data_IF_071556294251
#
_entry.id   IF_071556294251
#
_cell.length_a   1.000
_cell.length_b   1.000
_cell.length_c   1.000
_cell.angle_alpha   90.00
_cell.angle_beta   90.00
_cell.angle_gamma   90.00
#
_symmetry.space_group_name_H-M   'P 1'
#
loop_
_entity.id
_entity.type
_entity.pdbx_description
1 polymer ?
#
# COMPACT_ATOMS: atom_id res chain seq x y z
N UNK A 1 3.68 -3.22 17.45
CA UNK A 1 4.91 -4.11 16.35
C UNK A 1 4.57 -4.00 14.89
N UNK A 2 5.07 -4.44 14.16
CA UNK A 2 5.20 -4.21 12.87
C UNK A 2 3.60 -3.95 12.09
N UNK A 3 2.63 -5.36 13.01
CA UNK A 3 1.22 -5.98 12.93
C UNK A 3 0.25 -4.75 12.98
N UNK A 4 1.10 -3.36 14.05
CA UNK A 4 -0.47 -3.09 14.29
C UNK A 4 -0.52 -1.25 13.61
N UNK A 5 0.35 -0.86 12.67
CA UNK A 5 0.96 0.00 12.05
C UNK A 5 2.14 0.31 10.76
N UNK A 6 1.64 0.66 9.44
CA UNK A 6 1.79 0.82 8.41
C UNK A 6 2.08 2.08 7.94
N UNK A 7 2.83 3.12 8.35
CA UNK A 7 3.03 4.53 8.13
C UNK A 7 3.16 4.49 6.61
N UNK A 8 2.28 4.33 5.99
CA UNK A 8 2.10 4.61 4.34
C UNK A 8 2.39 5.95 4.19
N UNK A 9 3.10 6.66 3.15
CA UNK A 9 2.53 8.11 2.46
C UNK A 9 1.19 8.50 1.92
N UNK A 10 0.74 9.56 2.38
CA UNK A 10 -0.63 10.11 1.26
C UNK A 10 -0.29 9.54 0.18
N UNK A 11 -1.17 9.19 -0.93
CA UNK A 11 -2.56 9.07 -0.60
C UNK A 11 -3.03 7.47 -0.38
N UNK A 12 -2.03 6.71 -0.03
CA UNK A 12 -2.08 5.48 0.96
C UNK A 12 -2.24 5.93 2.03
N UNK A 13 -3.66 5.20 2.75
CA UNK A 13 -3.11 4.49 4.40
C UNK A 13 -3.96 3.08 4.34
N UNK A 14 -3.55 2.53 5.21
CA UNK A 14 -2.94 1.55 5.97
C UNK A 14 -4.06 1.13 7.31
N UNK A 15 -4.85 0.10 7.17
CA UNK A 15 -5.61 -0.26 8.17
C UNK A 15 -5.05 -1.91 9.06
N UNK A 16 -4.82 -1.69 9.93
CA UNK A 16 -4.06 -3.19 10.24
C UNK A 16 -5.65 -3.75 10.19
N UNK A 17 -6.18 -5.06 9.78
CA UNK A 17 -6.81 -6.57 10.19
C UNK A 17 -7.09 -7.24 11.27
N UNK A 18 -8.08 -7.38 12.17
CA UNK A 18 -8.21 -7.87 13.43
C UNK A 18 -9.13 -9.43 13.17
N UNK A 19 -9.70 -9.23 11.77
CA UNK A 19 -10.29 -10.78 11.97
C UNK A 19 -11.70 -10.71 12.35
N UNK A 20 -12.36 -10.00 12.17
CA UNK A 20 -13.94 -9.76 12.13
C UNK A 20 -14.47 -10.50 11.16
N UNK A 21 -15.60 -10.77 11.47
CA UNK A 21 -16.81 -11.61 10.57
C UNK A 21 -16.90 -10.63 9.65
N UNK A 22 -16.89 -9.03 9.44
CA UNK A 22 -16.97 -8.27 8.50
C UNK A 22 -15.95 -8.37 7.29
N UNK A 23 -15.11 -8.46 8.19
CA UNK A 23 -13.44 -8.62 7.06
C UNK A 23 -13.61 -9.56 6.59
N UNK A 24 -13.56 -10.95 7.10
CA UNK A 24 -13.63 -12.16 6.66
C UNK A 24 -14.43 -12.15 5.47
N UNK A 25 -15.98 -11.59 5.67
CA UNK A 25 -16.85 -11.80 4.36
C UNK A 25 -15.97 -10.76 3.49
N UNK A 26 -15.31 -9.67 3.40
CA UNK A 26 -15.20 -9.04 2.40
C UNK A 26 -13.36 -9.21 1.63
N UNK A 27 -12.95 -10.44 2.59
CA UNK A 27 -11.96 -10.35 2.12
C UNK A 27 -12.00 -12.23 1.06
N UNK A 28 -13.01 -12.99 1.59
CA UNK A 28 -13.55 -13.90 0.78
C UNK A 28 -14.23 -13.27 -0.40
N UNK A 29 -15.09 -12.42 -0.44
CA UNK A 29 -15.60 -11.53 -1.61
C UNK A 29 -14.43 -11.30 -2.57
N UNK A 30 -13.97 -10.78 -2.47
CA UNK A 30 -12.22 -10.13 -3.26
C UNK A 30 -11.73 -11.39 -3.44
N UNK A 31 -11.28 -12.50 -2.65
CA UNK A 31 -10.30 -13.42 -3.44
C UNK A 31 -11.19 -14.49 -4.16
N UNK A 32 -12.08 -14.77 -3.89
CA UNK A 32 -13.24 -15.58 -5.12
C UNK A 32 -13.46 -14.40 -6.43
N UNK A 33 -13.01 -13.42 -6.87
CA UNK A 33 -12.95 -13.29 -8.10
C UNK A 33 -11.93 -13.78 -8.77
N UNK A 34 -12.04 -13.87 -10.26
CA UNK A 34 -11.52 -14.64 -11.21
C UNK A 34 -10.11 -14.47 -11.09
N UNK A 35 -9.45 -13.42 -11.58
CA UNK A 35 -8.03 -12.93 -11.47
C UNK A 35 -7.20 -12.96 -9.77
N UNK A 36 -8.34 -12.90 -8.95
CA UNK A 36 -6.94 -13.20 -7.67
C UNK A 36 -7.58 -14.64 -7.42
N UNK A 37 -7.96 -15.08 -7.71
CA UNK A 37 -8.03 -17.14 -7.46
C UNK A 37 -7.03 -17.09 -8.44
N UNK A 38 -6.60 -17.12 -9.71
CA UNK A 38 -5.38 -17.10 -10.61
C UNK A 38 -4.62 -16.81 -9.76
N UNK A 39 -4.50 -16.20 -9.35
CA UNK A 39 -3.01 -15.69 -8.12
C UNK A 39 -2.62 -15.92 -7.21
N UNK A 40 -3.83 -15.92 -6.29
CA UNK A 40 -3.71 -16.44 -5.14
C UNK A 40 -4.14 -17.74 -4.54
N UNK A 41 -5.10 -18.88 -5.34
CA UNK A 41 -5.55 -19.47 -5.05
C UNK A 41 -5.75 -19.95 -4.02
N UNK A 42 -6.75 -18.86 -3.23
CA UNK A 42 -7.58 -18.66 -1.74
C UNK A 42 -9.02 -17.95 -2.07
N UNK A 43 -9.56 -19.00 -2.43
CA UNK A 43 -10.84 -18.05 -2.47
C UNK A 43 -11.71 -19.18 -1.50
N UNK A 44 -11.37 -18.61 -0.11
CA UNK A 44 -11.84 -19.81 1.26
C UNK A 44 -13.24 -18.73 1.72
N UNK A 45 -14.04 -19.46 2.50
CA UNK A 45 -14.90 -19.14 2.94
C UNK A 45 -14.75 -17.68 3.60
N UNK A 46 -15.75 -17.19 4.42
CA UNK A 46 -15.57 -16.11 5.14
C UNK A 46 -15.22 -16.09 6.51
N UNK A 47 -15.48 -17.66 6.99
CA UNK A 47 -14.68 -17.94 8.56
C UNK A 47 -13.16 -18.13 9.00
N UNK A 48 -13.09 -18.79 7.73
CA UNK A 48 -11.47 -19.60 7.10
C UNK A 48 -10.39 -18.35 7.15
N UNK A 49 -11.27 -17.46 6.41
CA UNK A 49 -10.95 -15.73 6.05
C UNK A 49 -10.43 -15.25 7.71
N UNK A 50 -11.87 -15.02 8.32
CA UNK A 50 -11.59 -14.42 9.75
C UNK A 50 -10.53 -15.11 10.26
N UNK A 51 -10.54 -16.39 10.78
CA UNK A 51 -9.85 -16.73 11.34
C UNK A 51 -8.60 -16.87 10.67
N UNK A 52 -7.46 -16.94 9.37
CA UNK A 52 -6.34 -16.41 8.84
C UNK A 52 -6.03 -15.05 9.01
N UNK A 53 -7.17 -14.54 9.61
CA UNK A 53 -6.74 -12.77 9.84
C UNK A 53 -6.17 -12.77 11.22
N UNK A 54 -6.84 -13.43 11.79
CA UNK A 54 -6.57 -13.48 13.44
C UNK A 54 -5.13 -13.79 13.51
N UNK A 55 -4.80 -15.04 13.21
CA UNK A 55 -3.74 -15.95 13.42
C UNK A 55 -2.59 -14.90 12.72
N UNK A 56 -3.16 -14.21 11.74
CA UNK A 56 -1.76 -13.33 11.35
C UNK A 56 -1.47 -12.03 12.26
N UNK A 57 -2.79 -11.51 12.14
CA UNK A 57 -2.44 -10.67 13.64
C UNK A 57 -2.14 -10.67 14.89
N UNK A 58 -2.02 -11.87 15.34
CA UNK A 58 -1.30 -12.36 16.32
C UNK A 58 -0.06 -12.91 16.70
N UNK A 59 0.61 -12.53 14.87
CA UNK A 59 2.10 -13.33 14.59
C UNK A 59 3.10 -11.77 15.02
N UNK A 60 4.08 -12.27 15.24
CA UNK A 60 5.00 -10.98 15.93
C UNK A 60 5.51 -10.74 14.39
N UNK A 61 5.67 -11.42 13.61
CA UNK A 61 6.48 -11.80 12.05
C UNK A 61 6.13 -10.66 11.59
N UNK A 62 4.74 -9.85 11.20
CA UNK A 62 4.65 -9.22 10.27
C UNK A 62 3.05 -9.30 10.74
N UNK A 63 2.01 -8.72 9.68
CA UNK A 63 0.54 -9.15 9.63
C UNK A 63 -0.04 -8.41 8.61
N UNK A 64 -1.52 -8.79 9.05
CA UNK A 64 -2.90 -8.49 7.62
C UNK A 64 -2.75 -6.56 7.36
N UNK A 65 -2.87 -6.01 6.42
CA UNK A 65 -3.39 -4.78 6.06
C UNK A 65 -4.61 -4.50 5.06
N UNK A 66 -5.69 -3.89 5.19
CA UNK A 66 -6.09 -3.34 4.28
C UNK A 66 -5.54 -1.95 4.36
N UNK A 67 -5.03 -1.46 2.79
CA UNK A 67 -5.04 -0.24 1.71
C UNK A 67 -6.46 0.28 1.37
N UNK A 68 -5.92 1.43 1.29
CA UNK A 68 -7.16 2.63 0.71
C UNK A 68 -6.05 3.51 0.13
N UNK A 69 -6.64 3.93 -1.41
CA UNK A 69 -6.20 4.99 -2.11
C UNK A 69 -6.92 5.48 -2.29
N UNK A 70 -6.98 7.24 -1.58
CA UNK A 70 -7.86 8.58 -1.31
C UNK A 70 -9.10 8.10 -0.89
N UNK A 71 -9.25 7.08 0.02
CA UNK A 71 -10.10 6.81 1.01
C UNK A 71 -11.08 5.65 -0.01
N UNK A 72 -10.85 4.96 -0.66
CA UNK A 72 -10.81 3.56 -1.40
C UNK A 72 -10.63 2.31 -1.40
N UNK A 73 -10.98 1.25 -1.07
CA UNK A 73 -10.10 -0.10 -1.01
C UNK A 73 -9.26 0.10 -2.37
N UNK A 74 -8.08 -0.64 -1.78
CA UNK A 74 -7.45 -0.35 -3.22
C UNK A 74 -6.43 -1.68 -3.32
N UNK A 75 -5.88 -2.11 -1.86
CA UNK A 75 -5.28 -3.65 -1.69
C UNK A 75 -5.36 -4.23 -0.13
N UNK A 76 -5.07 -5.92 -0.23
CA UNK A 76 -5.08 -6.62 0.48
C UNK A 76 -3.34 -6.97 0.68
N UNK A 77 -2.84 -6.47 1.73
CA UNK A 77 -0.84 -6.20 1.89
C UNK A 77 -1.13 -7.71 3.51
N UNK A 78 -0.27 -8.56 3.20
CA UNK A 78 0.62 -9.57 4.55
C UNK A 78 1.92 -9.14 4.30
N UNK A 79 2.38 -8.72 5.40
CA UNK A 79 3.69 -8.49 5.71
C UNK A 79 4.59 -9.32 6.18
N UNK A 80 5.29 -9.89 6.34
CA UNK A 80 6.17 -11.19 7.26
C UNK A 80 7.63 -11.21 6.72
N UNK A 81 8.08 -12.45 7.82
CA UNK A 81 9.68 -12.44 7.68
C UNK A 81 9.94 -13.52 6.93
N UNK A 82 10.74 -12.89 5.70
CA UNK A 82 11.16 -14.61 5.05
C UNK A 82 12.15 -15.70 5.14
N UNK A 83 12.57 -15.11 6.41
CA UNK A 83 13.68 -16.20 7.89
C UNK A 83 12.42 -17.65 8.35
N UNK A 84 11.15 -16.38 8.57
CA UNK A 84 10.03 -17.14 9.35
C UNK A 84 9.06 -18.22 7.98
N UNK A 85 9.18 -18.16 7.08
CA UNK A 85 8.32 -18.62 5.51
C UNK A 85 8.95 -19.60 5.02
N UNK A 86 7.88 -20.14 3.74
CA UNK A 86 8.94 -20.85 3.00
C UNK A 86 9.72 -20.46 1.96
N UNK A 87 10.38 -19.31 1.66
CA UNK A 87 11.12 -18.55 0.75
C UNK A 87 12.51 -18.93 2.09
N UNK A 88 12.43 -19.03 3.06
CA UNK A 88 13.38 -19.24 3.73
C UNK A 88 14.63 -19.67 3.59
N UNK A 89 14.93 -21.12 2.81
CA UNK A 89 16.08 -21.66 2.36
C UNK A 89 16.37 -21.32 1.02
N UNK A 90 15.70 -20.27 0.35
CA UNK A 90 16.43 -19.77 -0.83
C UNK A 90 17.44 -18.77 -1.39
N UNK A 91 17.54 -17.91 0.35
CA UNK A 91 18.77 -16.81 0.60
C UNK A 91 18.77 -16.92 1.82
N UNK A 92 20.11 -16.81 2.37
CA UNK A 92 20.67 -16.52 3.81
C UNK A 92 19.92 -14.80 4.04
N UNK A 93 18.48 -14.99 4.67
CA UNK A 93 17.74 -13.95 5.39
C UNK A 93 17.94 -13.72 6.74
N UNK A 94 18.53 -12.22 6.84
CA UNK A 94 18.29 -11.19 8.12
C UNK A 94 16.96 -11.70 8.66
N UNK A 95 16.96 -12.18 10.21
CA UNK A 95 15.77 -11.89 11.11
C UNK A 95 15.01 -10.23 11.13
N UNK A 96 15.85 -9.53 10.13
CA UNK A 96 15.34 -7.93 9.87
C UNK A 96 14.53 -7.73 8.84
N UNK A 97 15.09 -8.44 8.02
CA UNK A 97 14.44 -8.86 6.62
C UNK A 97 12.70 -8.72 6.32
N UNK A 98 12.08 -8.34 5.88
CA UNK A 98 10.77 -8.04 5.44
C UNK A 98 10.33 -8.54 4.27
N UNK A 99 9.15 -9.18 3.89
CA UNK A 99 8.99 -9.70 2.80
C UNK A 99 7.31 -9.37 2.78
N UNK A 100 6.30 -9.24 1.70
CA UNK A 100 5.12 -9.02 1.57
C UNK A 100 4.58 -9.37 0.14
N UNK A 101 3.24 -9.84 0.63
CA UNK A 101 2.31 -10.66 -0.18
C UNK A 101 1.20 -9.09 -0.70
N UNK A 102 0.43 -9.27 -2.10
CA UNK A 102 -0.20 -7.84 -2.15
C UNK A 102 -1.49 -8.17 -3.05
N UNK A 103 -2.62 -8.28 -2.87
CA UNK A 103 -3.46 -8.26 -3.91
C UNK A 103 -4.09 -7.01 -3.97
N UNK A 104 -4.19 -6.54 -5.64
CA UNK A 104 -4.97 -5.41 -5.64
C UNK A 104 -6.43 -6.14 -5.96
N UNK A 105 -7.64 -4.93 -5.16
CA UNK A 105 -9.18 -5.56 -4.86
C UNK A 105 -9.70 -5.05 -5.88
N UNK A 106 -9.35 -3.74 -6.17
CA UNK A 106 -9.98 -2.53 -6.94
C UNK A 106 -9.68 -3.08 -8.99
N UNK A 107 -10.49 -3.65 -9.38
CA UNK A 107 -9.68 -4.17 -10.82
C UNK A 107 -9.95 -2.65 -11.47
N UNK A 108 -10.14 -1.98 -11.31
CA UNK A 108 -10.77 -0.63 -11.91
C UNK A 108 -9.38 0.27 -11.66
N UNK A 109 -8.60 0.29 -11.00
CA UNK A 109 -7.32 0.86 -10.55
C UNK A 109 -6.08 0.05 -10.96
N UNK A 110 -6.14 -1.06 -11.80
CA UNK A 110 -4.92 -1.31 -12.59
C UNK A 110 -4.60 -0.94 -13.39
N UNK A 111 -3.55 -1.34 -14.01
CA UNK A 111 -3.43 -0.72 -15.38
C UNK A 111 -2.86 0.93 -15.08
N UNK A 112 -2.85 1.21 -14.04
CA UNK A 112 -3.03 2.99 -13.84
C UNK A 112 -1.81 3.49 -13.73
N UNK A 113 -0.81 2.80 -13.44
CA UNK A 113 0.30 2.75 -12.94
C UNK A 113 0.81 2.40 -11.09
N UNK A 114 -0.27 2.71 -10.54
CA UNK A 114 -1.21 3.08 -8.50
C UNK A 114 -0.15 1.63 -8.43
N UNK A 115 -0.09 0.33 -9.21
CA UNK A 115 0.95 -0.36 -8.23
C UNK A 115 2.13 -0.42 -7.99
N UNK A 116 2.68 -0.26 -9.46
CA UNK A 116 4.39 0.51 -9.32
C UNK A 116 4.28 1.28 -8.02
N UNK A 117 3.77 2.77 -8.07
CA UNK A 117 3.90 3.56 -6.97
C UNK A 117 3.32 3.06 -5.52
N UNK A 118 2.50 2.53 -5.39
CA UNK A 118 2.18 1.48 -4.06
C UNK A 118 3.44 0.72 -3.58
N UNK A 119 3.62 -0.32 -4.37
CA UNK A 119 5.45 -1.43 -4.21
C UNK A 119 6.31 -0.16 -3.86
N UNK A 120 6.63 0.63 -4.51
CA UNK A 120 8.00 1.82 -4.25
C UNK A 120 7.52 2.01 -3.02
N UNK A 121 6.40 3.21 -2.56
CA UNK A 121 6.09 3.21 -1.19
C UNK A 121 5.91 2.18 -0.36
N UNK A 122 5.34 1.32 -0.38
CA UNK A 122 5.40 0.28 0.62
C UNK A 122 6.75 -0.36 0.69
N UNK A 123 7.87 -0.71 0.07
CA UNK A 123 8.82 -1.13 0.14
C UNK A 123 10.22 -0.22 0.65
N UNK A 124 9.79 0.81 0.80
CA UNK A 124 10.34 1.96 1.27
C UNK A 124 10.11 2.30 2.88
N UNK A 125 8.58 2.07 2.90
CA UNK A 125 7.76 2.13 3.97
C UNK A 125 8.18 0.85 5.40
N UNK A 126 8.44 -0.37 4.76
CA UNK A 126 9.06 -2.01 5.18
C UNK A 126 10.85 -1.28 5.81
N UNK A 127 11.22 -0.65 4.83
CA UNK A 127 12.87 -0.48 5.07
C UNK A 127 12.44 0.65 6.41
N UNK A 128 11.66 1.75 7.01
CA UNK A 128 11.27 2.15 8.02
C UNK A 128 10.90 1.69 9.10
N UNK A 129 10.09 0.95 9.30
CA UNK A 129 9.74 -0.17 10.13
C UNK A 129 10.55 -1.25 10.48
N UNK A 130 11.46 -1.67 9.69
CA UNK A 130 12.55 -2.23 10.07
C UNK A 130 13.89 -1.90 9.75
N UNK A 131 14.91 -1.08 10.49
CA UNK A 131 15.88 -0.13 10.35
C UNK A 131 17.02 -1.50 10.12
N UNK A 132 17.20 -2.44 10.73
CA UNK A 132 17.93 -3.04 10.49
C UNK A 132 17.46 -4.29 8.94
N UNK A 133 16.91 -4.05 8.62
CA UNK A 133 16.12 -4.97 6.97
C UNK A 133 17.66 -4.33 5.62
N UNK A 134 18.57 -5.47 5.37
CA UNK A 134 19.29 -5.05 4.12
C UNK A 134 18.23 -5.06 2.95
N UNK A 135 17.10 -6.18 3.05
CA UNK A 135 16.57 -6.67 1.77
C UNK A 135 15.00 -6.50 1.90
N UNK A 136 14.26 -6.27 1.03
CA UNK A 136 12.77 -6.81 1.11
C UNK A 136 12.61 -7.40 0.07
N UNK A 137 11.86 -8.39 0.49
CA UNK A 137 10.72 -9.61 -0.54
C UNK A 137 9.36 -9.62 -1.36
N UNK A 138 9.18 -10.40 -2.45
CA UNK A 138 8.14 -10.70 -2.39
C UNK A 138 8.15 -12.03 -4.19
N UNK A 139 7.38 -12.56 -3.58
CA UNK A 139 7.20 -14.31 -4.50
C UNK A 139 6.02 -14.24 -5.43
N UNK A 140 6.05 -13.04 -6.36
CA UNK A 140 4.55 -13.57 -7.31
C UNK A 140 5.00 -14.64 -8.21
N UNK A 141 3.39 -15.37 -8.22
CA UNK A 141 3.98 -17.07 -9.56
C UNK A 141 4.49 -16.56 -10.59
N UNK A 142 5.80 -17.34 -11.29
CA UNK A 142 6.36 -16.97 -12.67
C UNK A 142 5.29 -16.66 -13.29
N UNK A 143 4.57 -16.69 -14.05
CA UNK A 143 3.59 -16.26 -14.58
C UNK A 143 2.70 -15.23 -14.00
N UNK A 144 2.61 -14.49 -13.33
CA UNK A 144 2.22 -13.47 -13.07
C UNK A 144 2.97 -12.08 -13.72
N UNK A 145 3.07 -12.11 -14.90
CA UNK A 145 4.05 -11.66 -15.70
C UNK A 145 3.52 -10.03 -15.30
N UNK A 146 2.28 -9.62 -15.43
CA UNK A 146 1.86 -8.31 -14.77
C UNK A 146 2.72 -7.47 -13.59
N UNK A 147 2.21 -8.95 -12.26
CA UNK A 147 2.78 -8.73 -10.74
C UNK A 147 4.60 -8.41 -11.21
N UNK A 148 4.94 -8.92 -11.95
CA UNK A 148 6.58 -9.47 -11.52
C UNK A 148 7.03 -7.90 -12.57
N UNK A 149 6.18 -7.44 -13.39
CA UNK A 149 6.73 -5.99 -14.08
C UNK A 149 6.18 -4.68 -13.28
N UNK A 150 5.39 -4.89 -12.40
CA UNK A 150 5.29 -4.28 -11.28
C UNK A 150 6.54 -4.14 -10.13
N UNK A 151 6.90 -4.98 -9.68
CA UNK A 151 7.65 -5.27 -8.85
C UNK A 151 9.27 -4.60 -9.50
N UNK A 152 9.39 -5.20 -10.70
CA UNK A 152 10.83 -4.76 -11.21
C UNK A 152 10.83 -3.41 -11.25
N UNK A 153 9.56 -2.74 -11.79
CA UNK A 153 9.66 -0.75 -11.95
C UNK A 153 9.28 -0.32 -10.94
N UNK A 154 9.01 -0.74 -9.95
CA UNK A 154 8.96 -0.53 -8.31
C UNK A 154 10.32 -0.59 -7.29
N UNK A 155 12.01 -1.00 -8.21
CA UNK A 155 12.99 -1.37 -7.78
C UNK A 155 13.52 -2.50 -7.23
N UNK A 156 12.30 -3.84 -6.97
CA UNK A 156 12.78 -4.82 -7.41
C UNK A 156 13.59 -5.73 -7.91
N UNK A 157 14.54 -6.85 -8.07
CA UNK A 157 15.09 -6.96 -9.09
C UNK A 157 14.34 -8.65 -8.93
N UNK A 158 14.86 -9.82 -10.08
CA UNK A 158 14.19 -11.38 -10.08
C UNK A 158 15.52 -11.76 -9.91
N UNK A 159 15.44 -12.35 -8.51
CA UNK A 159 16.81 -12.74 -8.18
C UNK A 159 17.04 -14.55 -8.86
N UNK A 160 15.45 -15.11 -8.70
CA UNK A 160 15.69 -16.38 -9.07
C UNK A 160 14.53 -17.41 -9.04
N UNK A 161 14.26 -18.05 -9.66
CA UNK A 161 13.07 -19.14 -9.38
C UNK A 161 12.95 -20.04 -8.06
N UNK A 162 11.88 -20.08 -7.51
CA UNK A 162 11.93 -21.02 -6.38
C UNK A 162 10.57 -22.18 -6.68
N UNK A 163 10.58 -22.94 -6.20
CA UNK A 163 9.02 -23.91 -6.32
C UNK A 163 9.04 -24.00 -4.74
N UNK A 164 7.89 -23.64 -4.51
CA UNK A 164 6.79 -23.36 -3.40
C UNK A 164 6.20 -24.30 -3.00
N UNK A 165 5.31 -25.29 -2.04
CA UNK A 165 4.12 -26.23 -2.19
C UNK A 165 3.24 -25.83 -3.34
N UNK A 166 2.72 -24.47 -3.05
CA UNK A 166 1.72 -24.14 -4.14
C UNK A 166 1.85 -23.51 -5.30
N UNK A 167 2.68 -23.00 -6.00
CA UNK A 167 3.42 -22.50 -7.18
C UNK A 167 5.04 -22.40 -7.61
N UNK A 168 5.11 -22.36 -8.81
CA UNK A 168 6.55 -21.98 -8.72
C UNK A 168 6.75 -20.05 -8.62
N UNK A 169 7.52 -19.63 -7.95
CA UNK A 169 7.55 -18.19 -7.56
C UNK A 169 8.62 -17.59 -8.38
N UNK A 170 8.29 -16.04 -9.20
CA UNK A 170 9.79 -15.69 -9.25
C UNK A 170 9.76 -14.67 -7.73
N UNK A 171 10.84 -15.43 -7.50
CA UNK A 171 11.67 -14.37 -5.88
C UNK A 171 12.32 -13.11 -6.55
N UNK A 172 11.86 -12.00 -5.94
CA UNK A 172 12.17 -10.75 -6.48
C UNK A 172 12.70 -10.05 -4.90
N UNK A 173 13.48 -9.15 -5.01
CA UNK A 173 14.05 -8.64 -3.66
C UNK A 173 14.66 -7.47 -4.06
N UNK A 174 14.52 -6.33 -3.10
CA UNK A 174 14.90 -5.09 -3.24
C UNK A 174 16.08 -4.82 -1.93
N UNK A 175 17.05 -4.53 -2.26
CA UNK A 175 18.36 -4.25 -1.49
C UNK A 175 18.25 -3.09 -1.09
N UNK A 176 18.33 -2.66 0.43
CA UNK A 176 18.27 -1.09 0.43
C UNK A 176 18.77 -0.26 -0.15
N UNK A 177 19.91 -0.79 -0.25
CA UNK A 177 21.24 0.61 -1.13
C UNK A 177 20.63 0.67 -2.62
N UNK A 178 19.43 -0.15 -3.08
CA UNK A 178 18.29 0.33 -4.25
C UNK A 178 17.24 1.05 -4.17
N UNK A 179 16.54 1.08 -2.46
CA UNK A 179 15.72 1.74 -2.44
C UNK A 179 15.97 3.50 -3.30
N UNK A 180 14.93 3.64 -4.39
CA UNK A 180 14.82 5.20 -4.75
C UNK A 180 14.13 6.12 -3.74
N UNK A 181 14.65 6.97 -3.19
CA UNK A 181 14.40 8.13 -2.62
C UNK A 181 12.50 8.29 -2.79
N UNK A 182 12.24 8.92 -1.70
CA UNK A 182 10.60 9.46 -2.03
C UNK A 182 11.02 10.59 -3.05
N UNK A 183 9.80 10.76 -4.44
CA UNK A 183 9.64 11.93 -5.15
C UNK A 183 9.38 13.04 -4.13
N UNK A 184 10.16 14.37 -4.20
CA UNK A 184 9.70 15.37 -3.24
C UNK A 184 8.56 16.05 -3.77
N UNK A 185 7.26 15.93 -2.61
CA UNK A 185 5.96 16.42 -3.15
C UNK A 185 6.01 17.64 -3.30
N UNK A 186 5.79 18.23 -3.89
CA UNK A 186 5.47 19.91 -3.87
C UNK A 186 4.70 20.16 -2.40
N UNK A 187 5.46 21.01 -1.57
CA UNK A 187 5.11 21.68 -0.34
C UNK A 187 3.42 22.04 -0.43
N UNK A 188 2.72 21.65 0.31
CA UNK A 188 1.10 22.16 0.59
C UNK A 188 1.73 23.21 1.18
N UNK A 189 0.69 24.10 -0.24
CA UNK A 189 0.48 25.54 -0.11
C UNK A 189 -0.11 26.02 1.01
N UNK A 190 0.12 26.72 2.26
CA UNK A 190 -0.11 27.49 3.14
C UNK A 190 -1.15 28.01 2.53
N UNK A 191 -2.60 27.82 3.51
CA UNK A 191 -3.71 28.27 2.91
C UNK A 191 -3.87 29.73 2.68
N UNK A 192 -3.98 30.30 1.42
CA UNK A 192 -3.92 31.67 1.38
C UNK A 192 -5.06 32.41 2.23
N UNK A 193 -3.88 33.26 3.19
CA UNK A 193 -4.59 33.89 3.97
C UNK A 193 -5.86 34.75 3.53
N UNK A 194 -6.79 35.29 4.11
CA UNK A 194 -8.13 35.91 3.83
C UNK A 194 -7.56 37.48 3.44
N UNK A 195 -8.07 37.58 2.28
CA UNK A 195 -7.73 38.95 2.06
C UNK A 195 -8.68 39.86 2.92
N UNK A 196 -8.05 40.63 2.91
CA UNK A 196 -8.85 42.13 3.37
C UNK A 196 -9.82 42.69 2.36
N UNK A 197 -11.02 42.49 2.55
CA UNK A 197 -12.21 43.19 1.68
C UNK A 197 -11.48 44.73 1.09
N UNK A 198 -12.12 44.87 -0.47
CA UNK A 198 -11.87 45.99 -0.85
C UNK A 198 -12.87 46.33 -0.85
N UNK A 199 -12.91 47.73 -0.16
CA UNK A 199 -13.94 48.97 0.10
C UNK A 199 -14.07 49.45 -1.21
N UNK A 200 -15.46 49.43 -1.39
CA UNK A 200 -16.19 49.84 -2.45
C UNK A 200 -16.07 51.22 -2.39
N UNK A 201 -16.05 51.71 -3.48
CA UNK A 201 -15.84 53.23 -3.79
C UNK A 201 -17.09 54.16 -3.01
N UNK A 202 -16.98 55.80 -3.15
CA UNK A 202 -17.75 56.56 -2.50
C UNK A 202 -18.18 57.19 -3.96
N UNK A 203 -19.38 57.29 -4.22
CA UNK A 203 -20.12 57.85 -5.06
C UNK A 203 -20.34 59.28 -5.12
N UNK A 204 -19.33 59.94 -5.56
CA UNK A 204 -19.66 61.97 -5.89
C UNK A 204 -21.38 61.88 -6.26
N UNK A 205 -21.66 62.73 -5.12
CA UNK A 205 -23.20 63.38 -5.60
C UNK A 205 -22.92 64.84 -5.91
N UNK A 206 -23.20 65.63 -6.78
CA UNK A 206 -23.30 66.92 -7.28
C UNK A 206 -23.49 67.83 -6.14
N UNK A 207 -23.77 68.89 -6.08
CA UNK A 207 -24.15 69.98 -5.41
C UNK A 207 -25.48 70.79 -5.90
N UNK A 208 -26.61 70.68 -5.37
CA UNK A 208 -27.34 72.11 -5.66
C UNK A 208 -28.10 72.58 -4.56
N UNK A 209 -27.68 73.93 -4.02
CA UNK A 209 -28.71 75.14 -4.02
C UNK A 209 -29.92 74.71 -2.97
N UNK A 210 -29.58 75.82 -2.13
CA UNK A 210 -30.98 76.27 -0.58
C UNK A 210 -31.49 77.39 -1.96
N UNK A 211 -32.43 77.95 -1.79
CA UNK A 211 -33.11 78.55 -0.26
C UNK A 211 -34.39 78.36 0.23
N UNK A 212 -34.50 79.06 1.43
CA UNK A 212 -35.25 79.97 2.36
C UNK A 212 -37.11 79.51 1.96
N UNK A 213 -37.63 79.12 2.62
CA UNK A 213 -38.66 79.64 3.55
C UNK A 213 -39.28 79.26 5.05
#
# INVERSE_FOLDING_TARGET
>A
MIADRLDLPTPWAARPLSGTVEEGRRLSRWMGQEYLVETWDQAWPPERWSEELRRLRESREGGPFLITYEGRHFAYVEVYRPLYSNIAAFQPWSRHDLGFHLAIVDRALTGRGLGTAFVADLVRTLFRCSPGAERVAAEPDVRNLACRRVMERAGMSWVRTVRLPHKEAALHVCPRSRVRPAPERPGVAAPLGERPGVAAPLDERPEARHPAV
#
